data_IF_963031454016
#
_entry.id   IF_963031454016
#
_cell.length_a   1.000
_cell.length_b   1.000
_cell.length_c   1.000
_cell.angle_alpha   90.00
_cell.angle_beta   90.00
_cell.angle_gamma   90.00
#
_symmetry.space_group_name_H-M   'P 1'
#
loop_
_entity.id
_entity.type
_entity.pdbx_description
1 polymer ?
#
# COMPACT_ATOMS: atom_id res chain seq x y z
N UNK A 1 12.26 -0.21 0.79
CA UNK A 1 11.82 -0.91 -0.47
C UNK A 1 10.44 0.33 -0.90
N UNK A 2 10.69 0.04 -2.41
CA UNK A 2 9.86 1.46 -3.36
C UNK A 2 8.80 0.60 -4.24
N UNK A 3 7.63 0.68 -4.17
CA UNK A 3 6.75 -0.19 -5.09
C UNK A 3 6.10 0.97 -6.37
N UNK A 4 6.76 0.25 -7.43
CA UNK A 4 5.85 1.79 -8.80
C UNK A 4 5.32 0.87 -9.43
N UNK A 5 3.96 0.55 -10.11
CA UNK A 5 3.30 -0.52 -11.00
C UNK A 5 3.26 0.81 -12.47
N UNK A 6 2.90 2.17 -12.36
CA UNK A 6 2.40 2.86 -13.04
C UNK A 6 3.32 3.40 -14.44
N UNK A 7 5.05 3.45 -13.64
CA UNK A 7 5.94 3.97 -14.51
C UNK A 7 7.37 3.21 -14.67
N UNK A 8 7.33 2.00 -14.79
CA UNK A 8 7.88 1.05 -15.28
C UNK A 8 9.25 1.20 -15.87
N UNK A 9 10.81 1.14 -16.11
CA UNK A 9 11.39 1.24 -17.22
C UNK A 9 10.94 0.57 -18.54
N UNK A 10 11.33 1.78 -19.58
CA UNK A 10 11.00 0.50 -20.66
C UNK A 10 12.08 0.31 -21.73
N UNK A 11 13.10 1.12 -21.19
CA UNK A 11 14.52 0.60 -22.18
C UNK A 11 14.61 1.98 -23.32
N UNK A 12 13.27 2.67 -23.37
CA UNK A 12 13.61 3.23 -24.68
C UNK A 12 13.96 4.94 -24.19
N UNK A 13 14.45 5.00 -23.26
CA UNK A 13 15.30 6.46 -23.20
C UNK A 13 14.12 7.17 -22.62
N UNK A 14 13.04 7.12 -22.73
CA UNK A 14 11.69 7.48 -21.84
C UNK A 14 11.59 8.18 -20.41
N UNK A 15 11.01 9.21 -20.09
CA UNK A 15 10.96 8.98 -18.68
C UNK A 15 10.19 8.14 -17.88
N UNK A 16 11.14 7.68 -16.76
CA UNK A 16 10.23 6.86 -16.10
C UNK A 16 10.41 7.45 -14.18
N UNK A 17 9.61 7.24 -13.40
CA UNK A 17 9.85 7.64 -12.49
C UNK A 17 11.16 6.79 -11.57
N UNK A 18 11.95 5.52 -12.29
CA UNK A 18 12.55 4.92 -11.15
C UNK A 18 14.13 5.36 -11.36
N UNK A 19 14.14 5.80 -12.48
CA UNK A 19 15.30 6.61 -12.93
C UNK A 19 15.90 8.32 -12.53
N UNK A 20 14.34 8.99 -12.74
CA UNK A 20 14.15 9.99 -11.44
C UNK A 20 14.13 9.29 -10.01
N UNK A 21 13.88 8.87 -9.57
CA UNK A 21 14.20 8.95 -8.38
C UNK A 21 15.92 8.21 -7.99
N UNK A 22 16.09 7.27 -8.82
CA UNK A 22 17.61 6.94 -8.64
C UNK A 22 18.43 8.05 -8.85
N UNK A 23 18.61 9.04 -9.90
CA UNK A 23 18.79 10.17 -10.15
C UNK A 23 18.68 11.53 -8.49
N UNK A 24 17.56 11.58 -8.38
CA UNK A 24 17.39 12.43 -6.83
C UNK A 24 18.09 11.29 -5.61
N UNK A 25 17.90 9.86 -5.31
CA UNK A 25 19.07 9.50 -4.46
C UNK A 25 20.16 9.72 -4.16
N UNK A 26 20.80 9.61 -5.84
CA UNK A 26 22.19 9.64 -6.18
C UNK A 26 22.63 10.86 -5.59
N UNK A 27 22.12 11.81 -6.22
CA UNK A 27 22.18 13.67 -5.17
C UNK A 27 22.10 13.71 -4.00
N UNK A 28 21.15 13.38 -3.19
CA UNK A 28 20.94 13.14 -2.03
C UNK A 28 22.27 12.34 -1.31
N UNK A 29 22.93 11.48 -1.46
CA UNK A 29 24.88 10.98 -1.69
C UNK A 29 23.79 9.47 -0.93
N UNK A 30 23.09 8.88 -1.80
CA UNK A 30 23.16 7.71 -1.76
C UNK A 30 23.81 6.87 -2.62
N UNK A 31 25.02 6.10 -2.05
CA UNK A 31 25.68 5.21 -3.60
C UNK A 31 24.77 4.35 -4.35
N UNK A 32 25.42 4.98 -5.55
CA UNK A 32 24.85 4.05 -6.68
C UNK A 32 24.81 2.12 -6.45
N UNK A 33 26.03 1.84 -6.23
CA UNK A 33 25.36 0.17 -5.90
C UNK A 33 24.54 -0.09 -4.63
N UNK A 34 24.13 0.75 -4.01
CA UNK A 34 22.97 0.65 -2.92
C UNK A 34 21.75 0.65 -3.41
N UNK A 35 21.73 1.40 -4.69
CA UNK A 35 20.42 1.63 -5.26
C UNK A 35 20.38 0.53 -6.49
N UNK A 36 19.00 -0.49 -6.43
CA UNK A 36 19.10 -1.22 -7.40
C UNK A 36 17.07 -1.57 -7.69
N UNK A 37 17.07 -1.97 -9.41
CA UNK A 37 15.75 -2.57 -9.39
C UNK A 37 15.61 -3.70 -9.42
N UNK A 38 14.17 -4.04 -9.45
CA UNK A 38 14.05 -5.13 -9.87
C UNK A 38 13.96 -6.24 -11.06
N UNK A 39 13.58 -4.46 -12.24
CA UNK A 39 13.47 -5.01 -12.96
C UNK A 39 15.03 -5.37 -13.98
N UNK A 40 16.21 -5.36 -13.42
CA UNK A 40 17.30 -5.93 -13.62
C UNK A 40 17.87 -7.30 -13.55
N UNK A 41 17.03 -8.05 -12.59
CA UNK A 41 16.91 -9.35 -12.07
C UNK A 41 16.12 -10.13 -12.99
N UNK A 42 16.37 -10.20 -14.33
CA UNK A 42 15.13 -10.78 -15.31
C UNK A 42 15.12 -12.62 -15.05
N UNK A 43 16.19 -12.95 -14.34
CA UNK A 43 16.29 -14.81 -13.88
C UNK A 43 16.42 -15.00 -12.41
N UNK A 44 15.55 -15.88 -12.05
CA UNK A 44 15.48 -16.83 -10.55
C UNK A 44 16.84 -16.83 -9.96
N UNK A 45 18.04 -16.66 -10.34
CA UNK A 45 19.20 -17.19 -10.23
C UNK A 45 19.87 -15.06 -9.56
N UNK A 46 19.65 -14.15 -10.74
CA UNK A 46 19.83 -13.13 -10.20
C UNK A 46 19.14 -12.32 -9.47
N UNK A 47 17.52 -12.50 -9.49
CA UNK A 47 16.63 -12.56 -8.13
C UNK A 47 16.95 -12.47 -7.02
N UNK A 48 17.57 -14.17 -6.99
CA UNK A 48 17.74 -14.83 -5.21
C UNK A 48 19.32 -14.22 -5.20
N UNK A 49 20.25 -13.67 -5.88
CA UNK A 49 21.42 -12.52 -5.27
C UNK A 49 20.88 -11.72 -4.82
N UNK A 50 20.11 -10.61 -5.90
CA UNK A 50 19.91 -9.35 -5.34
C UNK A 50 18.88 -9.56 -4.19
N UNK A 51 18.03 -10.31 -3.97
CA UNK A 51 17.84 -10.79 -2.48
C UNK A 51 18.73 -10.64 -1.18
N UNK A 52 19.58 -11.69 -1.68
CA UNK A 52 20.61 -12.02 -0.88
C UNK A 52 21.33 -10.46 -0.45
N UNK A 53 21.76 -9.69 -1.52
CA UNK A 53 22.55 -8.17 -0.99
C UNK A 53 21.36 -7.30 -0.69
N UNK A 54 20.03 -7.61 -0.68
CA UNK A 54 18.94 -7.16 0.16
C UNK A 54 19.04 -7.02 1.63
N UNK A 55 19.20 -8.12 1.57
CA UNK A 55 19.09 -8.99 3.13
C UNK A 55 20.51 -8.82 3.72
N UNK A 56 21.56 -8.61 3.41
CA UNK A 56 23.18 -8.42 4.17
C UNK A 56 22.58 -6.61 3.93
N UNK A 57 22.20 -5.88 3.48
CA UNK A 57 22.60 -4.49 3.33
C UNK A 57 23.33 -3.66 2.59
N UNK A 58 23.82 -4.80 1.64
CA UNK A 58 24.54 -4.26 0.22
C UNK A 58 24.05 -3.03 -0.18
N UNK A 59 22.75 -4.00 -0.61
CA UNK A 59 21.00 -2.81 -1.21
C UNK A 59 20.33 -2.42 -0.13
N UNK A 60 20.87 -1.31 -0.10
CA UNK A 60 19.25 0.01 0.64
C UNK A 60 18.04 0.25 0.05
N UNK A 61 18.25 0.46 -1.28
CA UNK A 61 17.11 0.76 -1.96
C UNK A 61 16.67 0.08 -2.72
N UNK A 62 15.84 -0.94 -2.55
CA UNK A 62 15.13 -1.60 -3.74
C UNK A 62 13.83 -1.17 -4.85
N UNK A 63 13.68 -0.58 -5.68
CA UNK A 63 12.48 -0.40 -6.61
C UNK A 63 11.85 -1.50 -7.32
N UNK A 64 10.49 -1.81 -7.78
CA UNK A 64 10.03 -2.87 -8.48
C UNK A 64 8.58 -2.70 -8.28
N UNK A 65 7.88 -3.70 -9.33
CA UNK A 65 6.35 -3.12 -9.15
C UNK A 65 5.87 -4.61 -8.71
N UNK A 66 4.47 -4.23 -8.28
CA UNK A 66 3.65 -5.51 -7.25
C UNK A 66 4.02 -6.68 -8.19
N UNK A 67 4.03 -6.84 -9.21
CA UNK A 67 4.15 -8.07 -10.29
C UNK A 67 5.34 -8.74 -10.08
N UNK A 68 6.30 -7.67 -9.57
CA UNK A 68 7.81 -8.19 -9.84
C UNK A 68 8.24 -8.67 -8.47
N UNK A 69 8.04 -8.08 -7.11
CA UNK A 69 8.27 -7.72 -5.74
C UNK A 69 7.24 -8.12 -5.10
N UNK A 70 5.32 -8.44 -5.25
CA UNK A 70 4.68 -9.15 -4.52
C UNK A 70 4.21 -10.51 -4.26
N UNK A 71 5.16 -11.19 -4.73
CA UNK A 71 5.12 -12.58 -4.66
C UNK A 71 6.56 -13.36 -4.19
N UNK A 72 6.93 -14.06 -3.55
CA UNK A 72 8.18 -14.46 -3.03
C UNK A 72 8.95 -14.03 -2.88
N UNK A 73 9.00 -12.82 -2.75
CA UNK A 73 10.20 -11.69 -2.38
C UNK A 73 10.25 -11.47 -0.32
N UNK A 74 12.06 -12.21 -0.38
CA UNK A 74 12.15 -12.39 1.27
C UNK A 74 12.89 -11.72 1.46
N UNK A 75 13.00 -10.20 1.50
CA UNK A 75 14.24 -9.42 1.53
C UNK A 75 13.40 -8.52 3.20
N UNK A 76 12.73 -8.86 4.03
CA UNK A 76 12.22 -8.19 5.47
C UNK A 76 13.55 -8.19 5.91
N UNK A 77 14.73 -8.82 6.70
CA UNK A 77 15.13 -9.15 7.36
C UNK A 77 15.82 -7.60 8.02
N UNK A 78 16.08 -6.34 7.11
CA UNK A 78 16.97 -5.15 7.28
C UNK A 78 15.71 -4.25 7.02
N UNK A 79 14.65 -4.51 6.65
CA UNK A 79 13.51 -3.88 6.12
C UNK A 79 12.91 -2.71 6.73
N UNK A 80 13.28 -1.11 6.97
CA UNK A 80 12.83 -0.54 8.03
C UNK A 80 11.45 0.39 7.06
N UNK A 81 11.69 0.43 5.95
CA UNK A 81 10.52 1.07 5.40
C UNK A 81 10.36 0.40 4.14
N UNK A 82 8.76 0.83 3.70
CA UNK A 82 8.03 0.73 2.30
C UNK A 82 7.27 1.79 1.87
N UNK A 83 7.33 2.20 0.79
CA UNK A 83 6.87 3.43 0.15
C UNK A 83 6.25 2.93 -0.90
N UNK A 84 4.83 3.13 -1.13
CA UNK A 84 3.98 3.23 -2.05
C UNK A 84 3.81 4.39 -2.95
N UNK A 85 4.50 4.44 -4.29
CA UNK A 85 4.33 5.98 -5.16
C UNK A 85 3.27 5.38 -5.80
N UNK A 86 2.59 4.73 -6.28
CA UNK A 86 0.70 4.61 -6.78
C UNK A 86 0.46 3.35 -5.61
N UNK A 87 -0.93 3.35 -6.08
CA UNK A 87 -1.50 2.29 -5.54
C UNK A 87 -1.94 1.34 -6.40
N UNK A 88 -2.37 0.02 -6.44
CA UNK A 88 -2.81 -0.84 -7.29
C UNK A 88 -4.27 -1.20 -6.97
N UNK A 89 -4.61 -1.66 -7.61
CA UNK A 89 -6.03 -2.36 -8.36
C UNK A 89 -6.43 -2.83 -7.69
N UNK A 90 -6.42 -3.81 -6.59
CA UNK A 90 -6.88 -4.61 -5.61
C UNK A 90 -6.09 -4.41 -4.60
N UNK A 91 -7.34 -4.61 -3.69
CA UNK A 91 -7.27 -4.49 -2.10
C UNK A 91 -5.38 -5.34 -1.57
N UNK A 92 -6.01 -6.37 -2.42
CA UNK A 92 -4.57 -7.48 -1.77
C UNK A 92 -3.36 -7.02 -2.36
N UNK A 93 -3.71 -6.30 -3.18
CA UNK A 93 -2.11 -5.92 -3.70
C UNK A 93 -1.48 -5.42 -2.71
N UNK A 94 -2.03 -4.22 -2.34
CA UNK A 94 -1.48 -3.70 -1.16
C UNK A 94 -1.16 -4.19 0.44
N UNK A 95 -2.30 -5.53 0.73
CA UNK A 95 -2.01 -6.19 1.69
C UNK A 95 -0.56 -7.25 1.54
N UNK A 96 -0.20 -7.26 0.24
CA UNK A 96 0.94 -8.18 -0.09
C UNK A 96 2.13 -7.25 0.06
N UNK A 97 2.21 -6.13 -0.65
CA UNK A 97 3.01 -5.30 -0.51
C UNK A 97 3.57 -4.93 0.45
N UNK A 98 2.42 -4.53 1.55
CA UNK A 98 2.93 -4.34 3.57
C UNK A 98 3.26 -5.73 3.85
N UNK A 99 2.90 -7.15 3.35
CA UNK A 99 3.60 -8.23 4.05
C UNK A 99 4.71 -8.71 3.56
N UNK A 100 5.13 -7.56 3.19
CA UNK A 100 7.06 -7.74 2.27
C UNK A 100 7.63 -7.16 3.87
N UNK A 101 7.22 -6.00 4.85
CA UNK A 101 7.65 -5.41 5.78
C UNK A 101 7.29 -6.02 7.16
N UNK A 102 5.96 -6.12 7.36
CA UNK A 102 4.95 -6.81 8.46
C UNK A 102 5.16 -8.10 8.16
N UNK A 103 6.14 -8.52 8.41
CA UNK A 103 6.90 -10.43 8.51
C UNK A 103 7.87 -10.73 9.51
N UNK A 104 7.26 -11.75 9.74
CA UNK A 104 7.99 -12.82 10.97
C UNK A 104 9.49 -12.52 10.08
N UNK A 105 10.17 -12.67 11.45
CA UNK A 105 12.17 -12.85 10.40
C UNK A 105 12.80 -10.82 10.04
N UNK A 106 11.83 -9.69 10.62
CA UNK A 106 12.23 -8.49 10.64
C UNK A 106 12.72 -8.31 12.05
N UNK A 107 14.06 -7.70 11.82
CA UNK A 107 15.04 -7.40 13.46
C UNK A 107 15.02 -5.89 13.64
N UNK A 108 13.83 -5.27 12.90
CA UNK A 108 13.68 -3.92 13.31
C UNK A 108 12.05 -4.37 14.31
N UNK A 109 12.17 -3.46 15.05
CA UNK A 109 10.96 -3.24 15.84
C UNK A 109 9.91 -2.67 15.37
N UNK A 110 9.93 -1.58 15.19
CA UNK A 110 9.47 -0.84 14.44
C UNK A 110 9.46 -0.40 12.83
N UNK A 111 8.49 -0.48 11.94
CA UNK A 111 8.47 -0.51 10.23
C UNK A 111 7.66 0.86 10.05
N UNK A 112 8.27 1.45 8.81
CA UNK A 112 7.06 2.24 8.35
C UNK A 112 6.64 2.09 7.26
N UNK A 113 5.22 2.56 6.73
CA UNK A 113 4.60 2.13 5.51
C UNK A 113 3.75 3.99 4.96
N UNK A 114 4.52 4.43 3.78
CA UNK A 114 4.64 5.35 3.04
C UNK A 114 3.45 5.22 2.30
N UNK A 115 2.48 6.46 2.04
CA UNK A 115 1.71 5.71 1.36
C UNK A 115 1.47 7.32 0.59
N UNK A 116 2.29 7.57 -1.08
CA UNK A 116 2.22 8.36 -1.40
C UNK A 116 0.78 9.05 -2.65
N UNK A 117 0.53 10.68 -2.33
CA UNK A 117 -1.06 10.49 -3.10
C UNK A 117 -0.48 12.20 -3.51
N UNK A 118 -0.89 12.19 -4.55
CA UNK A 118 -1.09 13.65 -5.42
C UNK A 118 -2.07 14.20 -4.87
N UNK A 119 -2.78 15.52 -4.20
CA UNK A 119 -4.18 16.01 -4.33
C UNK A 119 -4.88 16.31 -5.88
N UNK A 120 -5.73 16.29 -5.76
CA UNK A 120 -6.78 16.56 -7.20
C UNK A 120 -6.38 15.78 -8.39
N UNK A 121 -5.78 14.83 -8.35
CA UNK A 121 -5.49 13.70 -8.85
C UNK A 121 -6.55 12.56 -9.09
N UNK A 122 -6.12 11.58 -10.62
CA UNK A 122 -6.88 10.11 -10.22
C UNK A 122 -6.65 9.92 -8.99
N UNK A 123 -6.01 9.86 -7.72
CA UNK A 123 -5.32 9.15 -6.68
C UNK A 123 -6.37 8.93 -5.86
N UNK A 124 -7.33 10.20 -6.07
CA UNK A 124 -8.56 9.96 -5.24
C UNK A 124 -9.73 8.56 -5.90
N UNK A 125 -9.68 8.45 -6.99
CA UNK A 125 -10.73 7.61 -7.58
C UNK A 125 -9.95 6.34 -7.62
N UNK A 126 -8.60 5.76 -7.30
CA UNK A 126 -8.12 4.56 -7.02
C UNK A 126 -8.59 4.10 -5.87
N UNK A 127 -8.01 5.27 -4.64
CA UNK A 127 -8.19 4.67 -3.59
C UNK A 127 -10.21 4.59 -3.04
N UNK A 128 -10.96 5.32 -3.73
CA UNK A 128 -12.23 5.09 -3.49
C UNK A 128 -12.65 4.07 -4.28
N UNK A 129 -12.20 3.64 -5.52
CA UNK A 129 -11.91 1.85 -5.93
C UNK A 129 -12.05 0.68 -5.04
N UNK A 130 -10.54 0.91 -4.13
CA UNK A 130 -10.21 0.09 -3.05
C UNK A 130 -11.01 0.15 -2.01
N UNK A 131 -11.50 1.24 -1.17
CA UNK A 131 -12.44 1.42 -0.52
C UNK A 131 -13.53 0.65 -0.51
N UNK A 132 -14.33 0.68 -1.92
CA UNK A 132 -15.69 -0.10 -2.66
C UNK A 132 -15.29 -1.23 -2.54
N UNK A 133 -14.03 -2.04 -2.77
CA UNK A 133 -13.80 -3.18 -3.46
C UNK A 133 -13.76 -4.13 -2.09
N UNK A 134 -12.97 -3.27 -1.05
CA UNK A 134 -12.53 -3.99 0.11
C UNK A 134 -13.95 -3.78 1.60
N UNK A 135 -14.89 -2.69 0.94
CA UNK A 135 -16.00 -3.23 1.66
C UNK A 135 -16.49 -4.33 1.40
N UNK A 136 -16.48 -4.88 -0.33
CA UNK A 136 -17.58 -6.08 -0.59
C UNK A 136 -17.06 -6.93 -0.34
N UNK A 137 -15.12 -7.33 -0.26
CA UNK A 137 -14.83 -8.62 0.28
C UNK A 137 -15.34 -8.57 1.46
N UNK A 138 -14.99 -7.68 2.48
CA UNK A 138 -15.22 -7.81 3.98
C UNK A 138 -16.63 -8.36 4.41
N UNK A 139 -17.89 -8.06 3.39
CA UNK A 139 -19.10 -8.15 3.39
C UNK A 139 -19.35 -10.09 3.55
N UNK A 140 -18.23 -10.32 2.39
CA UNK A 140 -18.20 -11.59 1.94
C UNK A 140 -17.57 -12.58 3.00
N UNK A 141 -16.47 -11.75 3.16
CA UNK A 141 -15.65 -13.00 4.10
C UNK A 141 -16.23 -13.43 5.68
N UNK A 142 -16.92 -12.55 6.31
CA UNK A 142 -17.57 -11.85 7.23
C UNK A 142 -18.95 -12.58 7.77
N UNK A 143 -19.24 -13.64 6.78
CA UNK A 143 -20.38 -14.42 6.39
C UNK A 143 -21.55 -13.85 7.29
N UNK A 144 -21.66 -12.62 7.57
CA UNK A 144 -22.69 -11.62 8.08
C UNK A 144 -23.34 -11.54 6.58
N UNK A 145 -24.88 -12.11 6.40
CA UNK A 145 -25.54 -12.43 5.84
C UNK A 145 -25.66 -11.17 5.53
N UNK A 146 -26.11 -10.92 3.70
CA UNK A 146 -26.49 -9.97 2.99
C UNK A 146 -27.88 -9.57 3.66
N UNK A 147 -27.72 -9.25 5.45
CA UNK A 147 -28.74 -8.52 5.97
C UNK A 147 -28.87 -7.20 5.54
N UNK A 148 -29.77 -6.04 5.04
CA UNK A 148 -29.84 -4.65 4.27
C UNK A 148 -28.76 -3.71 5.04
N UNK A 149 -28.17 -4.06 6.40
CA UNK A 149 -27.25 -3.02 6.74
C UNK A 149 -26.42 -3.48 7.66
N UNK A 150 -24.97 -4.33 7.03
CA UNK A 150 -23.69 -4.64 6.96
C UNK A 150 -22.85 -3.36 7.60
N UNK A 151 -23.23 -2.73 8.67
CA UNK A 151 -21.90 -1.77 9.36
C UNK A 151 -20.84 -1.75 10.01
N UNK A 152 -20.58 -3.12 9.51
CA UNK A 152 -19.00 -3.54 10.11
C UNK A 152 -18.10 -2.95 9.27
N UNK A 153 -17.54 -1.63 10.20
CA UNK A 153 -16.36 -1.06 9.69
C UNK A 153 -15.02 -1.84 9.51
N UNK A 154 -14.94 -1.84 8.12
CA UNK A 154 -13.85 -2.59 8.11
C UNK A 154 -12.42 -1.47 7.95
N UNK A 155 -11.39 -1.69 9.03
CA UNK A 155 -10.51 -1.00 9.68
C UNK A 155 -9.63 -0.96 7.72
N UNK A 156 -9.74 -1.60 6.87
CA UNK A 156 -8.79 -1.51 5.74
C UNK A 156 -9.43 -0.23 4.65
N UNK A 157 -10.97 -0.21 4.64
CA UNK A 157 -11.57 0.17 4.14
C UNK A 157 -11.64 1.93 4.49
N UNK A 158 -11.87 1.76 5.76
CA UNK A 158 -11.83 3.60 6.10
C UNK A 158 -10.28 4.13 6.09
N UNK A 159 -9.21 3.05 6.47
CA UNK A 159 -7.40 3.67 5.66
C UNK A 159 -7.38 4.10 4.27
N UNK A 160 -8.50 3.49 3.24
CA UNK A 160 -8.58 4.01 2.26
C UNK A 160 -9.59 5.20 1.83
N UNK A 161 -10.45 5.48 2.60
CA UNK A 161 -11.70 6.37 2.70
C UNK A 161 -10.54 7.45 3.25
N UNK A 162 -9.78 7.43 4.41
CA UNK A 162 -8.88 8.71 4.86
C UNK A 162 -8.18 9.09 4.17
N UNK A 163 -7.56 8.02 3.21
CA UNK A 163 -6.29 8.50 1.95
C UNK A 163 -7.30 9.48 0.92
N UNK A 164 -8.38 9.19 0.54
CA UNK A 164 -9.16 9.41 -0.42
C UNK A 164 -9.29 10.91 -0.33
N UNK A 165 -9.54 11.24 1.27
CA UNK A 165 -10.38 12.68 1.74
C UNK A 165 -9.29 13.47 1.32
N UNK A 166 -7.76 12.99 1.55
CA UNK A 166 -6.33 13.74 1.86
C UNK A 166 -6.37 14.20 0.46
N UNK A 167 -6.70 13.13 -0.75
CA UNK A 167 -6.42 13.74 -2.04
C UNK A 167 -7.23 14.49 -2.91
N UNK A 168 -8.54 14.26 -2.14
CA UNK A 168 -9.23 15.65 -2.45
C UNK A 168 -9.02 16.89 -2.24
N UNK A 169 -8.23 17.35 -1.42
CA UNK A 169 -7.63 18.78 -0.92
C UNK A 169 -9.04 19.50 -0.30
N UNK A 170 -9.89 18.52 -0.51
CA UNK A 170 -11.39 19.60 0.34
C UNK A 170 -11.68 19.18 1.82
N UNK A 171 -11.47 19.78 2.97
CA UNK A 171 -11.66 20.04 4.30
C UNK A 171 -13.23 19.71 4.75
N UNK A 172 -13.90 20.07 3.90
CA UNK A 172 -15.49 19.63 3.86
C UNK A 172 -15.44 17.91 3.53
N UNK A 173 -14.92 17.31 2.69
CA UNK A 173 -14.79 16.06 2.56
C UNK A 173 -14.10 15.04 3.79
N UNK A 174 -12.81 15.44 4.26
CA UNK A 174 -12.57 15.39 5.88
C UNK A 174 -13.79 15.34 7.16
N UNK A 175 -14.41 16.54 7.01
CA UNK A 175 -15.12 16.26 7.77
C UNK A 175 -16.37 15.24 7.99
N UNK A 176 -16.87 15.55 6.39
CA UNK A 176 -17.97 14.58 6.07
C UNK A 176 -17.51 13.67 6.28
N UNK A 177 -16.34 12.64 6.36
CA UNK A 177 -16.13 11.41 6.71
C UNK A 177 -15.84 11.09 8.18
N UNK A 178 -15.00 12.09 8.93
CA UNK A 178 -15.30 12.00 9.82
C UNK A 178 -17.08 11.86 10.84
N UNK A 179 -17.75 12.66 10.25
CA UNK A 179 -18.83 12.30 10.39
C UNK A 179 -20.15 11.17 10.57
N UNK A 180 -19.41 10.50 9.14
CA UNK A 180 -20.08 9.07 8.19
C UNK A 180 -19.56 7.86 9.06
N UNK A 181 -18.33 8.25 9.64
CA UNK A 181 -17.30 7.25 10.44
C UNK A 181 -18.53 7.05 11.87
N UNK A 182 -19.05 8.40 12.57
CA UNK A 182 -19.81 8.55 14.15
C UNK A 182 -20.87 7.74 13.66
N UNK A 183 -21.34 8.37 12.58
CA UNK A 183 -22.71 7.74 12.47
C UNK A 183 -23.14 6.42 12.01
N UNK A 184 -22.03 6.02 11.45
CA UNK A 184 -21.94 4.29 11.22
C UNK A 184 -21.80 3.57 12.86
N UNK A 185 -20.55 4.16 13.70
CA UNK A 185 -20.49 3.61 15.02
C UNK A 185 -22.13 3.83 15.93
N UNK A 186 -22.56 5.12 15.53
CA UNK A 186 -23.85 5.22 16.41
C UNK A 186 -25.21 4.01 15.91
N UNK A 187 -25.02 3.84 14.67
CA UNK A 187 -25.78 2.78 14.13
C UNK A 187 -25.33 1.26 14.31
N UNK A 188 -24.63 0.82 14.46
CA UNK A 188 -23.74 -0.23 15.24
C UNK A 188 -24.66 -0.31 16.56
N UNK A 189 -24.23 0.39 17.67
CA UNK A 189 -24.56 0.70 18.88
C UNK A 189 -26.19 0.77 18.80
N UNK A 190 -26.85 1.05 17.62
CA UNK A 190 -28.45 1.40 18.20
C UNK A 190 -28.79 -0.23 17.83
N UNK A 191 -28.44 -1.03 16.80
CA UNK A 191 -28.36 -2.27 16.38
C UNK A 191 -28.37 -3.17 17.45
N UNK A 192 -27.50 -2.95 18.45
CA UNK A 192 -26.89 -3.85 19.37
C UNK A 192 -27.92 -3.43 20.68
N UNK A 193 -28.41 -2.26 20.59
CA UNK A 193 -29.68 -1.78 21.75
C UNK A 193 -30.49 -2.75 21.53
N UNK A 194 -30.98 -2.36 20.25
CA UNK A 194 -32.31 -3.39 19.95
C UNK A 194 -32.41 -4.78 19.57
N UNK A 195 -31.29 -5.05 19.43
CA UNK A 195 -30.84 -6.74 19.55
C UNK A 195 -30.86 -7.25 21.07
N UNK A 196 -30.61 -6.81 21.93
CA UNK A 196 -30.41 -6.76 23.41
C UNK A 196 -31.90 -6.51 23.95
N UNK A 197 -32.91 -6.03 23.19
CA UNK A 197 -34.47 -5.23 23.78
C UNK A 197 -35.09 -6.68 23.22
N UNK A 198 -35.26 -7.94 23.03
CA UNK A 198 -36.15 -8.73 22.35
C UNK A 198 -35.09 -10.00 23.02
#
# INVERSE_FOLDING_TARGET
>A
MIFCDMSTPKGDGSFNVYDDIRTKLLNAGVPEQEIEFIHNADTENKKAELFSKVRSGQVRVLLGSTAKMGAGTNVQTLLVAVHHLDVGWRPSDMTQRNGRIIRQGNQNKQVYVYNYVTESTFDAYLYQTLENKQKFISQIMTSKSPMRSCDDIDEQALSYAEIKALCAGDPHIREKMDLDVQVAKLKVLRGDFQNQKY
#
